data_IF_964182572798
#
_entry.id   IF_964182572798
#
_cell.length_a   1.000
_cell.length_b   1.000
_cell.length_c   1.000
_cell.angle_alpha   90.00
_cell.angle_beta   90.00
_cell.angle_gamma   90.00
#
_symmetry.space_group_name_H-M   'P 1'
#
loop_
_entity.id
_entity.type
_entity.pdbx_description
1 polymer ?
#
# COMPACT_ATOMS: atom_id res chain seq x y z
N UNK A 1 7.93 10.31 42.25
CA UNK A 1 7.95 9.05 41.83
C UNK A 1 7.80 9.03 40.20
N UNK A 2 8.86 9.12 39.42
CA UNK A 2 8.23 8.63 38.07
C UNK A 2 7.86 7.43 37.28
N UNK A 3 6.72 7.28 37.20
CA UNK A 3 5.79 5.95 37.37
C UNK A 3 6.48 5.75 35.70
N UNK A 4 7.25 4.71 35.42
CA UNK A 4 7.71 4.27 34.19
C UNK A 4 7.15 3.05 33.54
N UNK A 5 6.26 3.32 32.63
CA UNK A 5 4.83 2.61 32.44
C UNK A 5 5.78 0.94 31.42
N UNK A 6 7.27 0.84 31.11
CA UNK A 6 7.66 0.03 30.69
C UNK A 6 6.94 -0.36 29.00
N UNK A 7 6.56 0.58 28.30
CA UNK A 7 5.62 0.19 27.10
C UNK A 7 6.47 -0.28 26.09
N UNK A 8 7.71 -0.43 26.04
CA UNK A 8 8.46 -0.84 25.30
C UNK A 8 9.01 -2.65 25.39
N UNK A 9 8.79 -2.92 26.60
CA UNK A 9 8.91 -4.30 27.29
C UNK A 9 7.80 -5.10 26.98
N UNK A 10 6.63 -4.32 27.31
CA UNK A 10 5.14 -4.78 27.16
C UNK A 10 5.17 -5.16 25.54
N UNK A 11 5.49 -3.91 24.79
CA UNK A 11 5.58 -4.48 23.26
C UNK A 11 6.21 -5.91 22.80
N UNK A 12 7.23 -6.35 23.85
CA UNK A 12 7.72 -7.47 23.30
C UNK A 12 7.35 -8.53 23.87
N UNK A 13 6.82 -8.33 25.25
CA UNK A 13 6.35 -9.26 26.17
C UNK A 13 5.14 -9.37 26.26
N UNK A 14 3.93 -8.54 25.77
CA UNK A 14 2.77 -9.16 25.78
C UNK A 14 1.94 -8.75 27.19
N UNK A 15 2.75 -8.38 27.71
CA UNK A 15 2.33 -7.77 29.15
C UNK A 15 3.25 -6.95 29.92
N UNK A 16 2.88 -6.55 31.03
CA UNK A 16 3.67 -5.54 31.43
C UNK A 16 4.66 -6.06 32.83
N UNK A 17 5.50 -5.93 32.67
CA UNK A 17 6.75 -6.10 33.86
C UNK A 17 5.78 -7.07 35.01
N UNK A 18 5.17 -5.04 35.78
CA UNK A 18 5.17 -5.17 36.72
C UNK A 18 3.55 -6.22 37.12
N UNK A 19 2.82 -6.48 36.50
CA UNK A 19 1.72 -7.14 36.48
C UNK A 19 2.09 -8.49 36.58
N UNK A 20 3.06 -9.09 35.34
CA UNK A 20 4.01 -10.02 35.98
C UNK A 20 3.94 -10.49 37.74
N UNK A 21 5.23 -9.34 37.35
CA UNK A 21 5.63 -9.40 39.46
C UNK A 21 4.13 -9.45 40.37
N UNK A 22 3.34 -8.05 40.27
CA UNK A 22 2.46 -8.86 41.00
C UNK A 22 1.27 -9.89 41.05
N UNK A 23 1.20 -10.85 39.98
CA UNK A 23 0.93 -12.12 40.22
C UNK A 23 2.03 -13.00 40.87
N UNK A 24 3.12 -12.93 40.51
CA UNK A 24 4.16 -13.84 41.33
C UNK A 24 3.68 -13.24 42.63
N UNK A 25 3.98 -12.38 42.83
CA UNK A 25 3.81 -11.92 44.73
C UNK A 25 2.54 -12.25 44.85
N UNK A 26 1.17 -12.46 44.53
CA UNK A 26 -0.03 -12.89 45.02
C UNK A 26 -0.11 -14.30 44.95
N UNK A 27 0.82 -15.18 43.88
CA UNK A 27 1.13 -16.53 44.25
C UNK A 27 2.22 -16.88 45.32
N UNK A 28 2.97 -16.06 45.61
CA UNK A 28 4.25 -16.57 46.85
C UNK A 28 3.67 -16.26 47.88
N UNK A 29 2.67 -15.38 47.85
CA UNK A 29 1.66 -15.18 48.95
C UNK A 29 0.85 -16.17 49.80
N UNK A 30 -0.05 -16.64 48.65
CA UNK A 30 -0.77 -17.72 48.64
C UNK A 30 -0.06 -19.07 49.41
N UNK A 31 0.66 -19.19 48.85
CA UNK A 31 1.36 -20.61 49.15
C UNK A 31 1.96 -20.35 50.25
N UNK A 32 2.63 -18.98 51.30
CA UNK A 32 3.24 -18.81 52.67
C UNK A 32 1.94 -19.21 53.35
N UNK A 33 0.71 -18.55 53.04
CA UNK A 33 -0.61 -18.74 53.81
C UNK A 33 -0.98 -20.36 53.81
N UNK A 34 -1.26 -20.46 52.99
CA UNK A 34 -1.51 -22.27 52.25
C UNK A 34 -0.45 -23.35 53.28
N UNK A 35 0.77 -23.22 53.65
CA UNK A 35 1.68 -24.13 54.03
C UNK A 35 1.65 -23.68 55.71
N UNK A 36 1.11 -22.28 56.19
CA UNK A 36 1.43 -21.76 57.56
C UNK A 36 -0.09 -22.70 58.38
N UNK A 37 -1.17 -22.62 57.09
CA UNK A 37 -2.57 -23.68 57.98
C UNK A 37 -2.20 -24.62 57.67
N UNK A 38 -1.67 -25.45 57.01
CA UNK A 38 -0.99 -26.92 57.04
C UNK A 38 -0.02 -27.08 58.33
N UNK A 39 0.82 -26.18 58.49
CA UNK A 39 1.61 -26.23 59.83
C UNK A 39 0.97 -26.27 61.06
N UNK A 40 -0.04 -25.28 61.01
CA UNK A 40 -0.99 -25.32 62.25
C UNK A 40 -1.70 -26.59 62.26
N UNK A 41 -2.48 -27.25 61.38
CA UNK A 41 -3.33 -28.12 61.30
C UNK A 41 -2.47 -29.35 61.93
N UNK A 42 -1.31 -29.60 61.35
CA UNK A 42 -0.44 -30.54 62.20
C UNK A 42 -0.12 -30.50 63.41
N UNK A 43 0.19 -29.82 63.53
CA UNK A 43 1.03 -29.15 65.48
C UNK A 43 -0.90 -29.05 66.42
N UNK A 44 -1.84 -28.56 65.96
CA UNK A 44 -2.75 -29.37 66.27
C UNK A 44 -3.34 -30.93 66.57
N UNK A 45 -3.13 -31.14 65.24
CA UNK A 45 -3.41 -32.55 65.17
C UNK A 45 -2.51 -33.63 66.23
N UNK A 46 -1.04 -32.97 66.28
CA UNK A 46 -0.26 -33.91 67.24
C UNK A 46 -0.39 -33.50 68.88
N UNK A 47 -0.53 -32.45 68.78
CA UNK A 47 -0.79 -32.06 70.87
C UNK A 47 -2.48 -32.65 70.94
N UNK A 48 -3.29 -33.29 70.06
CA UNK A 48 -4.11 -33.98 70.53
C UNK A 48 -4.13 -35.25 70.83
N UNK A 49 -2.82 -36.17 70.04
CA UNK A 49 -2.40 -37.11 70.26
C UNK A 49 -1.73 -37.40 71.44
N UNK A 50 -1.10 -36.40 72.25
CA UNK A 50 -0.28 -36.56 73.42
C UNK A 50 -1.17 -36.74 74.70
N UNK A 51 -1.02 -37.48 75.45
CA UNK A 51 -1.63 -37.33 77.13
C UNK A 51 -1.12 -36.27 77.75
N UNK A 52 -1.65 -35.91 78.24
CA UNK A 52 -1.44 -34.82 79.04
C UNK A 52 -0.97 -33.56 78.35
N UNK A 53 -1.45 -33.20 77.79
CA UNK A 53 -1.08 -32.13 76.49
C UNK A 53 -2.47 -30.64 76.69
N UNK A 54 -1.83 -30.00 77.49
CA UNK A 54 -3.03 -28.67 77.82
C UNK A 54 -2.83 -27.39 76.78
N UNK A 55 -2.44 -27.52 75.76
CA UNK A 55 -2.50 -26.51 75.41
C UNK A 55 -3.71 -26.41 74.22
N UNK A 56 -3.65 -25.09 74.60
CA UNK A 56 -5.15 -24.97 73.89
C UNK A 56 -4.81 -24.02 72.47
N UNK A 57 -5.88 -24.34 71.18
CA UNK A 57 -5.62 -24.19 70.31
C UNK A 57 -5.55 -22.55 70.05
N UNK A 58 -6.27 -21.90 70.59
CA UNK A 58 -6.15 -20.57 70.61
C UNK A 58 -4.97 -19.71 70.79
N UNK A 59 -3.91 -20.43 71.95
CA UNK A 59 -2.67 -19.97 71.92
C UNK A 59 -1.72 -20.83 70.75
N UNK A 60 -2.35 -21.99 70.12
CA UNK A 60 -1.39 -22.27 68.87
C UNK A 60 -1.61 -21.17 68.10
N UNK A 61 -3.14 -20.69 67.28
CA UNK A 61 -3.19 -19.76 66.94
C UNK A 61 -3.02 -18.32 66.62
N UNK A 62 -2.54 -17.90 68.47
CA UNK A 62 -1.59 -16.46 68.34
C UNK A 62 -0.44 -16.82 68.05
N UNK A 63 0.18 -17.95 68.22
CA UNK A 63 1.43 -18.02 68.46
C UNK A 63 1.73 -18.52 66.29
N UNK A 64 0.64 -18.89 65.65
CA UNK A 64 0.92 -19.26 64.40
C UNK A 64 0.49 -17.64 63.25
N UNK A 65 -0.16 -16.92 64.13
CA UNK A 65 -0.21 -15.55 63.11
C UNK A 65 0.68 -14.56 63.43
N UNK A 66 1.24 -14.98 64.98
CA UNK A 66 2.78 -13.74 64.90
C UNK A 66 4.24 -14.42 63.95
N UNK A 67 4.09 -15.84 64.24
CA UNK A 67 5.35 -16.36 63.11
C UNK A 67 4.66 -15.78 61.38
N UNK A 68 3.57 -15.72 61.03
CA UNK A 68 3.18 -15.67 59.83
C UNK A 68 3.34 -14.14 59.68
N UNK A 69 3.07 -13.31 61.02
CA UNK A 69 3.39 -11.60 60.42
C UNK A 69 5.07 -11.35 60.26
N UNK A 70 5.23 -12.23 60.97
CA UNK A 70 7.38 -12.18 61.43
C UNK A 70 7.25 -12.40 59.32
N UNK A 71 7.12 -13.62 59.20
CA UNK A 71 7.28 -14.28 57.89
C UNK A 71 6.86 -13.27 56.67
N UNK A 72 5.71 -12.25 56.45
CA UNK A 72 5.29 -11.65 55.59
C UNK A 72 6.10 -10.06 55.76
N UNK A 73 6.72 -10.01 56.79
CA UNK A 73 7.53 -8.88 56.94
C UNK A 73 8.60 -9.06 56.25
N UNK A 74 9.43 -10.11 56.40
CA UNK A 74 10.69 -10.86 56.08
C UNK A 74 10.31 -11.06 54.19
N UNK A 75 9.46 -12.06 54.01
CA UNK A 75 8.76 -11.95 52.52
C UNK A 75 8.67 -10.52 51.46
N UNK A 76 8.16 -9.50 52.16
CA UNK A 76 7.92 -8.17 51.59
C UNK A 76 9.43 -7.26 51.46
N UNK A 77 9.96 -7.69 52.27
CA UNK A 77 11.57 -6.72 52.01
C UNK A 77 12.56 -7.71 50.98
N UNK A 78 12.42 -9.15 51.12
CA UNK A 78 13.34 -9.59 50.04
C UNK A 78 12.59 -9.62 48.64
N UNK A 79 11.07 -9.64 48.80
CA UNK A 79 10.46 -9.59 47.36
C UNK A 79 11.04 -8.39 47.10
N UNK A 80 10.73 -6.95 47.33
CA UNK A 80 11.10 -6.11 46.68
C UNK A 80 12.55 -5.70 46.10
N UNK A 81 13.44 -6.66 46.69
CA UNK A 81 14.59 -6.92 46.18
C UNK A 81 14.92 -7.71 44.95
N UNK A 82 13.96 -8.70 45.13
CA UNK A 82 14.00 -9.66 43.99
C UNK A 82 13.48 -8.94 43.16
N UNK A 83 12.17 -8.04 42.92
CA UNK A 83 11.36 -7.88 41.86
C UNK A 83 12.29 -6.85 41.25
N UNK A 84 13.04 -5.83 42.00
CA UNK A 84 14.25 -5.10 41.26
C UNK A 84 15.03 -5.50 40.49
N UNK A 85 15.56 -6.87 41.11
CA UNK A 85 16.33 -7.53 40.44
C UNK A 85 15.76 -8.13 39.40
N UNK A 86 14.66 -8.50 38.84
CA UNK A 86 14.09 -9.44 37.88
C UNK A 86 13.78 -7.91 36.58
N UNK A 87 13.40 -6.99 37.45
CA UNK A 87 12.72 -5.55 36.59
C UNK A 87 13.85 -5.39 35.86
N UNK A 88 15.25 -5.65 36.43
CA UNK A 88 16.49 -4.71 36.00
C UNK A 88 17.00 -5.78 34.80
N UNK A 89 17.45 -6.83 35.71
CA UNK A 89 18.09 -8.19 34.51
C UNK A 89 17.02 -8.86 33.41
N UNK A 90 16.32 -9.45 34.04
CA UNK A 90 15.40 -10.19 33.21
C UNK A 90 14.35 -9.31 32.12
N UNK A 91 13.03 -8.53 32.81
CA UNK A 91 11.96 -7.97 32.46
C UNK A 91 12.35 -6.74 31.70
N UNK A 92 13.88 -6.38 31.73
CA UNK A 92 14.05 -5.04 30.62
C UNK A 92 14.46 -5.33 29.52
N UNK A 93 14.38 -4.38 28.79
CA UNK A 93 14.88 -4.38 27.57
C UNK A 93 15.92 -3.03 27.28
N UNK A 94 17.28 -3.71 27.20
CA UNK A 94 18.73 -2.66 27.14
C UNK A 94 18.08 -1.62 26.15
N UNK A 95 18.34 -0.40 26.59
CA UNK A 95 18.22 0.55 25.34
C UNK A 95 18.81 0.60 24.22
N UNK A 96 20.00 -0.12 24.09
CA UNK A 96 20.41 -0.17 23.03
C UNK A 96 20.46 -1.30 21.95
N UNK A 97 19.30 -2.07 22.83
CA UNK A 97 18.79 -3.47 21.86
C UNK A 97 17.33 -2.72 20.85
N UNK A 98 17.24 -2.85 19.74
CA UNK A 98 15.86 -2.48 18.85
C UNK A 98 15.86 -3.73 18.86
N UNK A 99 14.03 -3.96 19.07
CA UNK A 99 13.22 -5.24 18.53
C UNK A 99 12.61 -5.29 17.58
N UNK A 100 13.12 -6.64 16.83
CA UNK A 100 13.09 -7.09 15.71
C UNK A 100 11.82 -6.08 14.39
N UNK A 101 10.79 -5.91 15.27
CA UNK A 101 9.68 -5.09 14.53
C UNK A 101 10.06 -4.20 14.22
N UNK A 102 10.85 -3.31 15.29
CA UNK A 102 11.54 -1.72 14.98
C UNK A 102 12.45 -1.76 13.69
N UNK A 103 13.32 -2.61 13.44
CA UNK A 103 14.46 -2.67 12.48
C UNK A 103 13.62 -2.22 10.84
N UNK A 104 12.79 -1.97 10.35
CA UNK A 104 12.39 -0.70 9.70
C UNK A 104 12.62 0.40 10.02
N UNK A 105 12.70 0.86 11.22
CA UNK A 105 12.74 2.33 11.62
C UNK A 105 14.64 2.29 11.72
N UNK A 106 15.29 1.46 11.90
CA UNK A 106 16.53 1.83 12.15
C UNK A 106 17.20 1.37 10.60
N UNK A 107 16.58 1.15 9.75
CA UNK A 107 17.24 0.98 8.29
C UNK A 107 16.58 2.17 7.33
N UNK A 108 15.71 2.38 7.52
CA UNK A 108 14.89 3.53 6.94
C UNK A 108 14.15 4.54 7.55
N UNK A 109 15.57 5.41 8.48
CA UNK A 109 14.97 6.54 9.56
C UNK A 109 14.29 7.45 8.57
N UNK A 110 13.28 7.16 8.11
CA UNK A 110 12.55 8.50 7.22
C UNK A 110 11.96 9.82 8.38
N UNK A 111 12.46 10.68 7.54
CA UNK A 111 12.40 11.83 8.08
C UNK A 111 10.63 12.13 7.94
N UNK A 112 9.69 12.96 8.80
CA UNK A 112 8.67 13.53 8.85
C UNK A 112 8.61 14.14 7.39
N UNK A 113 9.92 15.31 7.03
CA UNK A 113 9.88 15.81 5.71
C UNK A 113 9.56 15.08 4.19
N UNK A 114 11.08 14.10 4.75
CA UNK A 114 11.05 13.13 3.33
C UNK A 114 9.77 11.98 2.75
N UNK A 115 8.86 11.67 4.40
CA UNK A 115 7.81 11.08 4.50
C UNK A 115 6.77 11.89 3.43
N UNK A 116 6.52 13.32 3.81
CA UNK A 116 5.47 14.52 2.89
C UNK A 116 5.77 14.43 1.79
N UNK A 117 7.14 14.37 1.40
CA UNK A 117 7.98 14.36 -0.12
C UNK A 117 7.41 13.60 -0.87
N UNK A 118 7.55 12.21 -0.32
CA UNK A 118 7.36 11.25 -1.05
C UNK A 118 5.64 10.89 -1.43
N UNK A 119 5.09 11.43 -0.48
CA UNK A 119 3.32 11.37 -0.60
C UNK A 119 2.98 11.89 -1.56
N UNK A 120 3.65 13.18 -1.83
CA UNK A 120 3.06 14.05 -2.80
C UNK A 120 3.75 13.64 -3.85
N UNK A 121 5.28 12.75 -4.40
CA UNK A 121 5.42 12.26 -6.09
C UNK A 121 4.60 11.32 -5.77
N UNK A 122 3.75 10.10 -4.65
CA UNK A 122 2.75 9.75 -5.23
C UNK A 122 2.00 9.64 -5.98
N UNK A 123 0.90 11.09 -5.16
CA UNK A 123 0.17 12.22 -6.10
C UNK A 123 0.48 12.65 -7.02
N UNK A 124 1.59 13.33 -7.33
CA UNK A 124 2.00 13.87 -8.93
C UNK A 124 2.06 12.55 -9.95
N UNK A 125 2.71 11.48 -9.25
CA UNK A 125 2.66 10.11 -10.53
C UNK A 125 1.27 9.56 -10.78
N UNK A 126 0.45 9.14 -9.62
CA UNK A 126 -0.49 9.10 -10.21
C UNK A 126 -1.60 10.16 -10.67
N UNK A 127 -1.48 11.41 -10.56
CA UNK A 127 -2.03 12.03 -11.74
C UNK A 127 -1.55 11.98 -13.13
N UNK A 128 0.09 12.14 -13.19
CA UNK A 128 0.57 11.88 -14.49
C UNK A 128 0.40 10.29 -15.11
N UNK A 129 0.21 9.40 -14.54
CA UNK A 129 -0.60 7.93 -14.91
C UNK A 129 -1.80 8.35 -15.55
N UNK A 130 -2.40 9.14 -15.29
CA UNK A 130 -4.24 9.00 -15.11
C UNK A 130 -4.12 9.88 -16.83
N UNK A 131 -3.48 11.06 -17.08
CA UNK A 131 -3.32 11.75 -17.98
C UNK A 131 -2.62 11.30 -19.26
N UNK A 132 -1.51 10.66 -18.84
CA UNK A 132 -1.02 9.55 -19.87
C UNK A 132 -1.68 8.49 -20.55
N UNK A 133 -2.55 7.66 -19.59
CA UNK A 133 -3.84 6.69 -19.98
C UNK A 133 -4.54 7.59 -20.94
N UNK A 134 -5.29 8.72 -20.81
CA UNK A 134 -6.19 9.70 -21.32
C UNK A 134 -5.19 10.02 -22.53
N UNK A 135 -4.09 10.30 -23.04
CA UNK A 135 -3.53 10.56 -24.12
C UNK A 135 -3.24 9.48 -25.11
N UNK A 136 -3.12 8.12 -24.29
CA UNK A 136 -2.68 7.32 -25.32
C UNK A 136 -4.03 6.82 -25.75
N UNK A 137 -5.39 7.04 -25.37
CA UNK A 137 -6.85 6.35 -25.49
C UNK A 137 -7.38 7.36 -27.07
N UNK A 138 -7.18 9.15 -26.47
CA UNK A 138 -7.16 10.07 -27.57
C UNK A 138 -6.41 9.14 -28.58
N UNK A 139 -5.08 9.12 -28.83
CA UNK A 139 -4.10 9.05 -30.00
C UNK A 139 -4.76 7.46 -30.23
N UNK A 140 -5.30 6.51 -29.77
CA UNK A 140 -5.91 5.35 -30.35
C UNK A 140 -6.97 5.72 -31.20
N UNK A 141 -7.68 6.70 -30.34
CA UNK A 141 -9.36 6.90 -31.39
C UNK A 141 -8.56 7.61 -32.66
N UNK A 142 -7.42 9.06 -32.39
CA UNK A 142 -7.09 9.33 -33.50
C UNK A 142 -6.62 8.50 -34.92
N UNK A 143 -5.90 7.41 -34.17
CA UNK A 143 -5.16 6.45 -35.46
C UNK A 143 -6.76 5.80 -36.21
N UNK A 144 -7.52 5.41 -35.76
CA UNK A 144 -8.50 5.19 -36.24
C UNK A 144 -9.51 5.69 -36.68
N UNK A 145 -9.38 6.83 -36.83
CA UNK A 145 -9.87 8.09 -38.07
C UNK A 145 -8.94 8.46 -38.71
N UNK A 146 -7.78 8.29 -38.91
CA UNK A 146 -6.68 8.45 -39.52
C UNK A 146 -6.75 7.30 -40.63
N UNK A 147 -7.19 5.64 -40.41
CA UNK A 147 -7.09 4.66 -41.14
C UNK A 147 -8.58 4.97 -42.03
N UNK A 148 -9.46 5.49 -41.27
CA UNK A 148 -10.77 5.94 -42.27
C UNK A 148 -10.29 6.60 -43.29
N UNK A 149 -10.12 7.72 -42.79
CA UNK A 149 -10.07 8.96 -43.90
C UNK A 149 -8.82 8.54 -45.15
N UNK A 150 -7.79 7.45 -44.72
CA UNK A 150 -6.25 6.96 -45.64
C UNK A 150 -7.16 6.17 -46.35
N UNK A 151 -8.44 5.44 -46.35
CA UNK A 151 -9.39 4.32 -47.16
C UNK A 151 -10.19 5.47 -48.02
N UNK A 152 -10.52 6.78 -47.43
CA UNK A 152 -11.32 6.86 -48.36
C UNK A 152 -11.01 7.56 -49.71
N UNK A 153 -9.55 8.17 -49.14
CA UNK A 153 -8.14 8.66 -50.05
C UNK A 153 -7.94 8.20 -51.18
N UNK A 154 -7.70 6.21 -50.63
CA UNK A 154 -7.07 5.57 -51.59
C UNK A 154 -8.14 5.25 -52.70
N UNK A 155 -9.74 5.02 -52.04
CA UNK A 155 -11.21 4.94 -52.88
C UNK A 155 -11.04 5.77 -54.26
N UNK A 156 -11.19 7.57 -53.53
CA UNK A 156 -10.78 8.87 -54.76
C UNK A 156 -9.99 8.77 -55.22
N UNK A 157 -9.01 8.25 -55.17
CA UNK A 157 -7.37 7.81 -56.27
C UNK A 157 -7.89 6.75 -56.85
N UNK A 158 -8.26 5.67 -56.68
CA UNK A 158 -8.80 4.30 -57.24
C UNK A 158 -9.40 5.22 -58.32
N UNK A 159 -10.89 5.71 -58.14
CA UNK A 159 -11.64 6.50 -58.93
C UNK A 159 -11.07 7.45 -60.44
N UNK A 160 -10.13 8.44 -59.69
CA UNK A 160 -9.61 9.00 -60.27
C UNK A 160 -8.56 8.25 -61.44
N UNK A 161 -7.76 6.95 -61.14
CA UNK A 161 -7.41 6.21 -62.17
C UNK A 161 -7.68 5.14 -62.77
N UNK A 162 -9.32 4.97 -62.49
CA UNK A 162 -10.63 4.49 -63.46
C UNK A 162 -11.15 5.09 -64.27
N UNK A 163 -11.00 6.44 -64.03
CA UNK A 163 -11.72 7.38 -64.74
C UNK A 163 -10.56 7.53 -66.41
N UNK A 164 -9.34 7.93 -65.68
CA UNK A 164 -7.84 7.69 -66.83
C UNK A 164 -8.04 6.83 -67.34
N UNK A 165 -8.14 5.51 -67.02
CA UNK A 165 -8.13 4.72 -68.02
C UNK A 165 -9.67 4.45 -68.68
N UNK A 166 -10.37 4.90 -68.42
CA UNK A 166 -12.22 4.92 -69.01
C UNK A 166 -12.11 6.07 -70.28
N UNK A 167 -11.21 6.73 -70.08
CA UNK A 167 -10.68 7.27 -71.08
C UNK A 167 -9.63 7.36 -72.59
N UNK A 168 -9.33 6.00 -72.35
CA UNK A 168 -8.72 5.34 -73.07
C UNK A 168 -7.19 6.18 -73.77
N UNK A 169 -6.31 5.24 -74.40
CA UNK A 169 -5.18 5.84 -74.78
C UNK A 169 -4.48 7.17 -75.34
N UNK A 170 -5.93 7.46 -75.60
CA UNK A 170 -5.85 8.94 -76.08
C UNK A 170 -6.76 9.84 -75.19
N UNK A 171 -5.78 10.75 -73.96
CA UNK A 171 -6.15 11.45 -72.81
C UNK A 171 -6.91 12.53 -73.65
N UNK A 172 -7.76 13.05 -71.85
CA UNK A 172 -8.83 13.85 -72.57
C UNK A 172 -8.40 15.37 -73.13
N UNK A 173 -7.33 15.59 -72.58
CA UNK A 173 -6.98 16.59 -73.41
C UNK A 173 -5.97 16.47 -74.60
N UNK A 174 -5.55 15.53 -75.37
CA UNK A 174 -5.38 15.25 -76.73
C UNK A 174 -6.41 14.90 -77.36
N UNK A 175 -7.28 14.61 -77.07
CA UNK A 175 -8.57 14.44 -77.35
C UNK A 175 -9.57 15.76 -77.59
N UNK A 176 -9.47 16.55 -76.87
CA UNK A 176 -9.88 17.84 -76.65
C UNK A 176 -8.84 18.90 -78.00
N UNK A 177 -7.65 18.66 -77.52
CA UNK A 177 -6.52 19.42 -78.50
C UNK A 177 -6.40 19.09 -79.77
N UNK A 178 -6.86 18.01 -80.43
CA UNK A 178 -7.21 17.23 -81.77
C UNK A 178 -8.95 17.66 -82.26
N UNK A 179 -9.64 17.86 -81.48
CA UNK A 179 -11.10 18.51 -82.33
C UNK A 179 -10.95 19.76 -81.95
N UNK A 180 -10.06 20.99 -81.12
CA UNK A 180 -9.73 22.26 -81.43
C UNK A 180 -9.36 22.49 -82.73
N UNK A 181 -7.76 21.60 -82.99
CA UNK A 181 -7.30 21.67 -84.37
C UNK A 181 -7.99 21.64 -85.52
N UNK A 182 -9.05 20.68 -85.33
CA UNK A 182 -9.83 19.89 -86.56
C UNK A 182 -10.95 21.28 -86.66
N UNK A 183 -11.44 21.22 -86.02
CA UNK A 183 -12.49 22.42 -85.77
C UNK A 183 -11.67 23.96 -86.50
N UNK A 184 -10.84 24.26 -86.10
CA UNK A 184 -9.77 25.59 -86.25
C UNK A 184 -9.55 25.33 -87.92
N UNK A 185 -9.31 23.95 -88.57
CA UNK A 185 -9.25 23.85 -90.07
C UNK A 185 -10.41 23.87 -90.64
N UNK A 186 -11.57 23.33 -90.35
CA UNK A 186 -13.10 23.20 -90.75
C UNK A 186 -13.60 24.64 -90.87
N UNK A 187 -13.45 25.49 -89.77
CA UNK A 187 -13.43 26.92 -89.81
C UNK A 187 -13.08 27.47 -91.08
N UNK A 188 -11.36 27.63 -91.29
CA UNK A 188 -11.06 27.84 -92.06
C UNK A 188 -11.47 27.75 -94.10
N UNK A 189 -11.87 26.52 -93.91
CA UNK A 189 -12.06 25.87 -94.99
C UNK A 189 -13.37 25.83 -95.28
N UNK A 190 -14.23 26.37 -94.52
CA UNK A 190 -15.83 26.86 -94.66
C UNK A 190 -15.38 28.70 -94.93
N UNK A 191 -14.94 29.50 -94.34
CA UNK A 191 -14.20 30.89 -94.45
C UNK A 191 -14.02 30.45 -96.47
N UNK A 192 -13.07 29.77 -96.36
CA UNK A 192 -12.45 29.97 -97.86
C UNK A 192 -13.74 29.21 -99.35
N UNK A 193 -14.58 28.19 -98.54
CA UNK A 193 -15.54 27.96 -99.61
C UNK A 193 -16.56 29.17 -99.21
N UNK A 194 -16.82 29.74 -98.41
CA UNK A 194 -18.14 30.91 -98.21
C UNK A 194 -17.14 31.94 -99.56
N UNK A 195 -15.98 31.85 -99.24
CA UNK A 195 -15.45 33.34 -99.96
C UNK A 195 -15.71 33.08 -101.43
N UNK A 196 -15.16 31.73 -101.93
CA UNK A 196 -15.12 31.29 -102.93
C UNK A 196 -16.79 31.70 -103.85
N UNK A 197 -17.56 31.23 -103.06
CA UNK A 197 -19.11 30.80 -103.53
C UNK A 197 -19.76 32.62 -103.52
N UNK A 198 -18.95 33.79 -102.80
CA UNK A 198 -19.55 34.87 -103.27
C UNK A 198 -18.50 35.76 -104.50
N UNK A 199 -17.43 34.61 -104.93
CA UNK A 199 -17.01 35.47 -105.81
C UNK A 199 -17.46 34.15 -107.41
N UNK A 200 -18.29 33.25 -107.04
CA UNK A 200 -18.87 33.04 -108.02
C UNK A 200 -20.58 33.08 -108.07
N UNK A 201 -21.02 33.66 -107.39
CA UNK A 201 -22.31 34.94 -107.66
C UNK A 201 -22.41 35.99 -107.81
N UNK A 202 -20.74 36.86 -108.36
CA UNK A 202 -20.42 37.73 -109.00
C UNK A 202 -20.07 37.64 -110.51
N UNK A 203 -19.99 36.68 -111.38
CA UNK A 203 -20.01 36.85 -112.80
C UNK A 203 -21.50 36.46 -113.09
#
# INVERSE_FOLDING_TARGET
>A
MSINPMLYETQFFGFTPQTCMLRIYIAFQDYLFEVMVAVEKVILKKASSLPGCTLNAIQIRGSTETFLRFMKERFNRLFVKMEQVLLQLVLNIPPNILLPEDRSHEKYPQSREDFHLLQQEVEQLQLRYKAELGAKHALLAELEVQKVMQARLKKILHWFDGLGDAHGPLGLGEMMAFLIQHSGRLRSITQDVTQKSKKLTTQ
#
